data_IF_882577616109
#
_entry.id   IF_882577616109
#
_cell.length_a   1.000
_cell.length_b   1.000
_cell.length_c   1.000
_cell.angle_alpha   90.00
_cell.angle_beta   90.00
_cell.angle_gamma   90.00
#
_symmetry.space_group_name_H-M   'P 1'
#
loop_
_entity.id
_entity.type
_entity.pdbx_description
1 polymer ?
#
# COMPACT_ATOMS: atom_id res chain seq x y z
N UNK A 1 46.61 7.29 20.04
CA UNK A 1 45.97 7.50 19.22
C UNK A 1 45.15 6.72 18.32
N UNK A 2 46.07 5.62 18.11
CA UNK A 2 45.20 4.41 17.55
C UNK A 2 44.24 3.14 17.79
N UNK A 3 44.61 3.18 19.14
CA UNK A 3 43.76 2.28 19.91
C UNK A 3 42.22 2.90 20.49
N UNK A 4 42.53 4.32 20.57
CA UNK A 4 41.17 5.20 21.21
C UNK A 4 40.59 5.24 19.61
N UNK A 5 41.27 5.30 18.49
CA UNK A 5 40.27 5.74 16.95
C UNK A 5 39.65 4.30 17.10
N UNK A 6 40.58 2.56 16.89
CA UNK A 6 40.10 1.75 16.82
C UNK A 6 38.38 1.18 17.87
N UNK A 7 38.81 1.67 19.04
CA UNK A 7 37.77 1.34 20.03
C UNK A 7 36.09 2.17 19.76
N UNK A 8 36.63 3.15 18.85
CA UNK A 8 35.66 4.41 18.24
C UNK A 8 34.65 3.81 17.20
N UNK A 9 35.98 3.10 16.44
CA UNK A 9 35.23 2.36 15.12
C UNK A 9 34.07 1.30 15.45
N UNK A 10 34.98 0.75 16.68
CA UNK A 10 34.35 -0.59 17.35
C UNK A 10 32.64 0.17 17.53
N UNK A 11 32.62 0.96 18.23
CA UNK A 11 31.45 1.14 18.69
C UNK A 11 30.39 2.08 17.68
N UNK A 12 31.00 2.62 17.17
CA UNK A 12 29.95 3.07 15.95
C UNK A 12 29.75 1.96 14.90
N UNK A 13 30.39 1.17 14.80
CA UNK A 13 29.90 -0.37 13.61
C UNK A 13 28.97 -1.09 15.08
N UNK A 14 28.57 -1.18 15.80
CA UNK A 14 28.14 -1.69 17.10
C UNK A 14 26.57 -0.95 17.08
N UNK A 15 26.60 0.46 16.91
CA UNK A 15 25.52 1.50 17.10
C UNK A 15 24.54 1.17 15.69
N UNK A 16 25.49 1.09 14.24
CA UNK A 16 24.64 1.13 13.43
C UNK A 16 23.78 -0.59 13.33
N UNK A 17 24.31 -1.48 13.53
CA UNK A 17 23.63 -2.31 13.95
C UNK A 17 21.85 -2.98 14.33
N UNK A 18 21.82 -1.96 15.41
CA UNK A 18 20.53 -1.66 16.11
C UNK A 18 19.55 -0.88 15.66
N UNK A 19 20.27 -0.10 14.25
CA UNK A 19 19.12 0.81 14.03
C UNK A 19 17.96 0.01 13.10
N UNK A 20 16.47 0.36 13.41
CA UNK A 20 15.74 -0.58 13.04
C UNK A 20 15.35 -0.18 11.43
N UNK A 21 15.87 -1.48 10.68
CA UNK A 21 14.99 -1.75 9.30
C UNK A 21 13.89 -1.00 9.62
N UNK A 22 13.42 0.11 8.66
CA UNK A 22 12.09 0.12 8.72
C UNK A 22 11.69 -0.46 7.79
N UNK A 23 10.81 -1.35 8.69
CA UNK A 23 9.40 -2.30 8.26
C UNK A 23 8.95 -1.80 7.52
N UNK A 24 8.86 -1.49 6.27
CA UNK A 24 7.65 -1.11 4.60
C UNK A 24 6.46 -1.95 5.31
N UNK A 25 5.70 -1.37 6.10
CA UNK A 25 4.17 -2.62 6.34
C UNK A 25 3.49 -1.90 5.33
N UNK A 26 3.74 -2.62 4.22
CA UNK A 26 2.74 -2.58 2.84
C UNK A 26 1.56 -2.34 3.03
N UNK A 27 1.19 -1.06 2.83
CA UNK A 27 -0.49 -0.70 3.28
C UNK A 27 -1.35 -1.95 2.16
N UNK A 28 -2.08 -2.98 2.80
CA UNK A 28 -3.23 -3.60 2.17
C UNK A 28 -3.86 -3.32 1.41
N UNK A 29 -4.28 -2.75 0.68
CA UNK A 29 -5.40 -2.18 -0.09
C UNK A 29 -6.61 -2.81 -0.13
N UNK A 30 -7.56 -2.24 0.34
CA UNK A 30 -9.11 -3.10 1.40
C UNK A 30 -10.16 -2.07 0.18
N UNK A 31 -11.06 -3.08 -0.38
CA UNK A 31 -12.35 -2.84 -1.19
C UNK A 31 -13.10 -2.33 0.14
N UNK A 32 -14.15 -1.19 -0.21
CA UNK A 32 -15.51 -1.44 0.62
C UNK A 32 -15.84 -2.69 0.63
N UNK A 33 -16.27 -2.57 -0.43
CA UNK A 33 -16.96 -3.88 -1.06
C UNK A 33 -16.77 -5.11 -1.58
N UNK A 34 -16.98 -6.85 -1.70
CA UNK A 34 -16.47 -7.66 -2.06
C UNK A 34 -17.60 -8.02 -3.40
N UNK A 35 -18.91 -8.03 -2.70
CA UNK A 35 -19.85 -8.34 -3.27
C UNK A 35 -20.63 -7.25 -3.36
N UNK A 36 -21.74 -6.37 -4.22
CA UNK A 36 -22.70 -5.70 -4.02
C UNK A 36 -23.70 -6.07 -5.06
N UNK A 37 -24.86 -6.29 -5.12
CA UNK A 37 -26.07 -6.33 -5.54
C UNK A 37 -26.55 -4.88 -6.33
N UNK A 38 -26.64 -4.94 -7.63
CA UNK A 38 -26.68 -3.84 -8.31
C UNK A 38 -27.89 -3.95 -9.31
N UNK A 39 -29.07 -3.02 -9.12
CA UNK A 39 -30.08 -3.32 -10.30
C UNK A 39 -29.92 -2.71 -11.45
N UNK A 40 -30.50 -3.13 -12.25
CA UNK A 40 -30.45 -2.58 -13.51
C UNK A 40 -30.48 -0.70 -14.01
N UNK A 41 -29.59 -0.28 -14.73
CA UNK A 41 -29.69 0.83 -14.47
C UNK A 41 -29.09 2.11 -13.17
N UNK A 42 -28.90 1.50 -12.03
CA UNK A 42 -28.42 2.13 -11.47
C UNK A 42 -26.98 2.07 -10.97
N UNK A 43 -25.79 2.73 -10.52
CA UNK A 43 -24.46 2.85 -10.18
C UNK A 43 -24.29 2.67 -8.57
N UNK A 44 -22.87 1.40 -8.65
CA UNK A 44 -22.51 1.80 -7.43
C UNK A 44 -20.75 2.25 -7.31
N UNK A 45 -20.38 3.02 -6.46
CA UNK A 45 -19.17 3.47 -6.35
C UNK A 45 -18.09 2.84 -5.16
N UNK A 46 -17.85 2.11 -5.83
CA UNK A 46 -16.24 1.19 -4.84
C UNK A 46 -15.11 1.86 -4.65
N UNK A 47 -14.63 2.33 -3.12
CA UNK A 47 -13.55 2.77 -2.78
C UNK A 47 -12.89 1.91 -2.35
N UNK A 48 -11.49 2.55 -2.61
CA UNK A 48 -9.89 1.70 -2.27
C UNK A 48 -9.95 2.14 -0.88
N UNK A 49 -9.11 1.83 -0.01
CA UNK A 49 -8.70 2.00 1.50
C UNK A 49 -7.44 1.52 1.23
N UNK A 50 -6.52 2.26 2.49
CA UNK A 50 -5.32 1.69 2.52
C UNK A 50 -4.18 1.82 1.45
N UNK A 51 -4.25 2.25 0.50
CA UNK A 51 -3.22 2.97 -0.46
C UNK A 51 -3.62 4.13 -0.58
N UNK A 52 -2.16 4.82 -1.06
CA UNK A 52 -2.32 6.37 -1.67
C UNK A 52 -2.10 6.12 -3.25
N UNK A 53 -2.21 5.23 -3.56
CA UNK A 53 -1.89 5.22 -5.28
C UNK A 53 -3.14 5.10 -5.84
N UNK A 54 -3.62 5.61 -6.94
CA UNK A 54 -4.72 5.80 -7.76
C UNK A 54 -5.16 3.97 -8.49
N UNK A 55 -6.34 3.66 -7.71
CA UNK A 55 -6.96 2.32 -8.18
C UNK A 55 -7.52 2.22 -9.82
N UNK A 56 -7.08 1.28 -10.16
CA UNK A 56 -7.14 1.23 -11.60
C UNK A 56 -8.39 -0.18 -11.38
N UNK A 57 -9.63 0.25 -11.89
CA UNK A 57 -10.89 -0.27 -12.21
C UNK A 57 -10.62 -1.12 -13.46
N UNK A 58 -11.55 -2.94 -13.49
CA UNK A 58 -11.54 -3.32 -14.54
C UNK A 58 -12.78 -4.21 -13.92
N UNK A 59 -13.49 -5.11 -15.23
CA UNK A 59 -14.45 -5.82 -14.78
C UNK A 59 -14.32 -6.97 -16.18
N UNK A 60 -14.57 -8.23 -15.57
CA UNK A 60 -14.13 -9.55 -16.54
C UNK A 60 -15.25 -9.92 -17.10
N UNK A 61 -16.86 -9.03 -17.21
CA UNK A 61 -18.14 -9.29 -17.93
C UNK A 61 -18.15 -8.10 -17.78
N UNK A 62 -17.74 -7.59 -19.19
CA UNK A 62 -18.39 -6.17 -19.94
C UNK A 62 -19.93 -6.30 -20.25
N UNK A 63 -20.07 -7.48 -20.64
CA UNK A 63 -21.62 -7.65 -20.58
C UNK A 63 -22.65 -7.16 -19.29
N UNK A 64 -22.21 -7.50 -18.65
CA UNK A 64 -22.97 -7.57 -16.86
C UNK A 64 -23.26 -5.88 -16.45
N UNK A 65 -21.56 -5.33 -16.21
CA UNK A 65 -21.19 -4.45 -15.51
C UNK A 65 -20.25 -3.64 -16.03
N UNK A 66 -20.42 -2.36 -16.27
CA UNK A 66 -19.63 -1.54 -17.16
C UNK A 66 -18.79 -0.62 -15.91
N UNK A 67 -17.68 -0.67 -16.01
CA UNK A 67 -17.04 0.23 -15.07
C UNK A 67 -16.41 1.99 -15.66
N UNK A 68 -16.81 2.60 -15.14
CA UNK A 68 -16.48 4.32 -15.71
C UNK A 68 -15.43 4.57 -14.52
N UNK A 69 -14.54 5.39 -15.32
CA UNK A 69 -13.38 6.03 -14.90
C UNK A 69 -13.35 7.05 -14.42
N UNK A 70 -14.47 7.24 -13.78
CA UNK A 70 -14.77 8.97 -13.24
C UNK A 70 -14.03 8.54 -12.04
N UNK A 71 -12.77 9.35 -11.83
CA UNK A 71 -12.16 9.87 -11.03
C UNK A 71 -12.35 10.94 -10.36
N UNK A 72 -13.29 11.22 -8.77
CA UNK A 72 -13.65 11.85 -8.22
C UNK A 72 -13.32 11.44 -6.51
#
# INVERSE_FOLDING_TARGET
>A
MKKKLVSVVLAALLMFSIMPLANVSAATPKLSAKSVYVTAGKTYQLKVKGTKKKAKWSTSKKSVAVVNKKAR
#
